data_IF_876467595186
#
_entry.id   IF_876467595186
#
_cell.length_a   1.000
_cell.length_b   1.000
_cell.length_c   1.000
_cell.angle_alpha   90.00
_cell.angle_beta   90.00
_cell.angle_gamma   90.00
#
_symmetry.space_group_name_H-M   'P 1'
#
loop_
_entity.id
_entity.type
_entity.pdbx_description
1 polymer ?
#
# COMPACT_ATOMS: atom_id res chain seq x y z
N UNK A 1 -71.37 -40.76 9.05
CA UNK A 1 -69.91 -40.08 9.38
C UNK A 1 -69.04 -39.98 8.73
N UNK A 2 -68.84 -38.75 8.17
CA UNK A 2 -67.34 -39.06 7.42
C UNK A 2 -66.81 -37.21 8.24
N UNK A 3 -65.88 -37.43 8.63
CA UNK A 3 -65.24 -36.26 8.81
C UNK A 3 -64.15 -36.02 7.83
N UNK A 4 -64.68 -34.81 6.98
CA UNK A 4 -63.42 -34.70 5.91
C UNK A 4 -62.48 -33.52 6.74
N UNK A 5 -61.17 -33.93 6.85
CA UNK A 5 -59.95 -33.19 7.58
C UNK A 5 -59.89 -32.06 6.27
N UNK A 6 -59.73 -30.67 6.41
CA UNK A 6 -59.12 -29.60 6.15
C UNK A 6 -57.69 -29.40 6.53
N UNK A 7 -56.78 -30.07 5.51
CA UNK A 7 -55.67 -29.52 5.74
C UNK A 7 -55.25 -28.32 4.80
N UNK A 8 -54.90 -27.12 5.90
CA UNK A 8 -54.50 -25.76 5.03
C UNK A 8 -53.35 -25.77 5.37
N UNK A 9 -52.52 -25.77 3.91
CA UNK A 9 -51.17 -25.73 3.20
C UNK A 9 -51.11 -23.89 3.58
N UNK A 10 -50.08 -23.58 4.40
CA UNK A 10 -49.20 -22.38 4.56
C UNK A 10 -47.97 -22.49 3.88
N UNK A 11 -48.14 -21.61 2.59
CA UNK A 11 -47.11 -21.75 1.54
C UNK A 11 -46.19 -20.42 2.78
N UNK A 12 -45.27 -20.98 3.03
CA UNK A 12 -44.41 -20.27 3.65
C UNK A 12 -43.23 -19.88 2.30
N UNK A 13 -43.97 -18.25 1.86
CA UNK A 13 -42.91 -17.69 1.00
C UNK A 13 -41.88 -17.18 1.70
N UNK A 14 -40.30 -18.30 1.93
CA UNK A 14 -39.17 -17.44 2.27
C UNK A 14 -38.88 -16.62 0.94
N UNK A 15 -39.22 -15.30 1.39
CA UNK A 15 -37.88 -14.32 0.73
C UNK A 15 -36.91 -14.67 0.81
N UNK A 16 -35.99 -15.07 0.56
CA UNK A 16 -34.34 -14.58 0.13
C UNK A 16 -34.14 -13.81 -0.74
N UNK A 17 -33.95 -12.80 0.13
CA UNK A 17 -33.74 -11.34 -0.26
C UNK A 17 -32.08 -11.55 -0.96
N UNK A 18 -32.38 -11.50 -2.23
CA UNK A 18 -30.65 -11.89 -2.30
C UNK A 18 -29.69 -10.72 -2.32
N UNK A 19 -29.65 -10.18 -1.25
CA UNK A 19 -28.10 -9.34 -1.06
C UNK A 19 -27.21 -9.78 -1.51
N UNK A 20 -26.99 -9.02 -2.74
CA UNK A 20 -25.35 -8.87 -3.20
C UNK A 20 -24.37 -8.05 -1.97
N UNK A 21 -24.06 -8.99 -1.84
CA UNK A 21 -22.81 -8.39 -0.70
C UNK A 21 -21.72 -7.50 -1.44
N UNK A 22 -21.30 -7.09 -0.69
CA UNK A 22 -20.37 -5.67 -1.23
C UNK A 22 -19.01 -6.12 -1.21
N UNK A 23 -18.70 -6.55 -3.04
CA UNK A 23 -17.14 -7.00 -2.86
C UNK A 23 -16.06 -6.33 -2.92
N UNK A 24 -14.69 -6.64 -2.48
CA UNK A 24 -13.66 -5.80 -3.01
C UNK A 24 -13.45 -5.97 -4.55
N UNK A 25 -13.22 -4.94 -5.04
CA UNK A 25 -12.38 -5.14 -6.29
C UNK A 25 -10.88 -4.58 -6.37
N UNK A 26 -10.15 -5.93 -6.00
CA UNK A 26 -8.49 -5.39 -5.98
C UNK A 26 -7.80 -4.85 -7.62
N UNK A 27 -7.24 -3.48 -7.45
CA UNK A 27 -7.03 -3.19 -8.70
C UNK A 27 -5.16 -3.71 -9.00
N UNK A 28 -4.45 -3.63 -7.64
CA UNK A 28 -2.96 -4.35 -8.03
C UNK A 28 -3.10 -4.92 -6.39
N UNK A 29 -1.97 -5.83 -6.50
CA UNK A 29 -1.99 -6.79 -5.02
C UNK A 29 -1.97 -5.95 -4.00
N UNK A 30 -1.62 -4.85 -3.35
CA UNK A 30 -1.44 -3.95 -2.49
C UNK A 30 -2.87 -2.56 -2.50
N UNK A 31 -3.58 -3.11 -3.12
CA UNK A 31 -4.96 -2.08 -2.97
C UNK A 31 -6.18 -2.84 -3.26
N UNK A 32 -7.57 -2.12 -2.89
CA UNK A 32 -8.75 -2.59 -3.34
C UNK A 32 -9.81 -0.98 -3.39
N UNK A 33 -10.60 -1.54 -4.08
CA UNK A 33 -11.83 -0.09 -3.75
C UNK A 33 -13.02 -1.09 -3.37
N UNK A 34 -13.93 -0.99 -2.44
CA UNK A 34 -15.30 -1.91 -2.30
C UNK A 34 -16.04 -0.54 -1.79
N UNK A 35 -17.33 -1.06 -2.63
CA UNK A 35 -18.68 -0.49 -2.54
C UNK A 35 -19.65 -1.13 -1.27
N UNK A 36 -20.03 -0.22 0.09
CA UNK A 36 -20.80 -0.90 0.83
C UNK A 36 -21.96 -1.03 -0.09
N UNK A 37 -22.71 -1.72 0.64
CA UNK A 37 -24.25 -2.20 0.23
C UNK A 37 -25.38 -1.52 0.92
N UNK A 38 -24.87 -0.78 1.47
CA UNK A 38 -25.79 0.36 2.88
C UNK A 38 -24.49 1.54 3.19
N UNK A 39 -24.97 2.94 3.23
CA UNK A 39 -23.96 4.05 4.19
C UNK A 39 -23.94 3.54 5.25
N UNK A 40 -22.79 3.08 5.52
CA UNK A 40 -22.26 2.92 6.87
C UNK A 40 -21.75 4.56 7.85
N UNK A 41 -22.44 4.55 8.98
CA UNK A 41 -21.90 5.69 9.89
C UNK A 41 -20.15 4.84 10.06
N UNK A 42 -19.53 5.83 9.70
CA UNK A 42 -17.84 5.40 10.13
C UNK A 42 -17.90 5.56 11.94
N UNK A 43 -17.48 4.66 12.38
CA UNK A 43 -17.89 4.52 13.77
C UNK A 43 -16.80 5.54 14.55
N UNK A 44 -16.11 6.35 13.79
CA UNK A 44 -14.88 7.21 13.89
C UNK A 44 -15.58 8.90 13.44
N UNK A 45 -17.00 9.74 13.61
CA UNK A 45 -16.99 10.42 13.94
C UNK A 45 -16.40 11.54 14.26
N UNK A 46 -15.43 12.20 13.80
CA UNK A 46 -14.95 13.33 13.43
C UNK A 46 -13.81 14.24 15.55
N UNK A 47 -13.95 13.70 16.10
CA UNK A 47 -13.62 14.12 17.24
C UNK A 47 -11.76 13.77 16.93
N UNK A 48 -10.71 14.77 16.38
CA UNK A 48 -9.08 14.20 16.56
C UNK A 48 -8.56 14.90 17.82
N UNK A 49 -9.36 14.65 18.83
CA UNK A 49 -8.49 14.79 19.77
C UNK A 49 -7.82 14.26 20.53
N UNK A 50 -8.02 12.61 20.49
CA UNK A 50 -7.66 11.63 21.04
C UNK A 50 -7.32 10.49 19.78
N UNK A 51 -6.92 10.58 18.70
CA UNK A 51 -5.95 9.52 17.30
C UNK A 51 -5.31 8.37 17.79
N UNK A 52 -4.37 8.49 18.99
CA UNK A 52 -3.92 7.77 19.66
C UNK A 52 -4.30 6.75 20.59
N UNK A 53 -5.46 7.10 20.63
CA UNK A 53 -7.08 5.93 21.26
C UNK A 53 -8.10 5.37 19.94
N UNK A 54 -7.94 5.89 19.27
CA UNK A 54 -8.39 5.37 17.72
C UNK A 54 -7.72 4.82 17.07
N UNK A 55 -6.20 4.65 17.14
CA UNK A 55 -5.25 3.77 16.24
C UNK A 55 -5.41 2.55 17.52
N UNK A 56 -5.74 2.37 18.56
CA UNK A 56 -5.76 1.34 19.31
C UNK A 56 -6.95 0.16 19.21
N UNK A 57 -8.23 1.34 18.93
CA UNK A 57 -9.35 0.45 18.46
C UNK A 57 -9.44 0.15 17.11
N UNK A 58 -8.69 0.61 16.12
CA UNK A 58 -8.56 0.44 14.95
C UNK A 58 -7.88 -0.91 14.30
N UNK A 59 -7.13 -1.23 15.37
CA UNK A 59 -6.00 -2.83 14.85
C UNK A 59 -6.62 -3.66 15.45
N UNK A 60 -6.35 -4.98 14.44
CA UNK A 60 -7.62 -6.10 14.21
C UNK A 60 -7.18 -7.02 13.74
N UNK A 61 -6.59 -8.12 14.54
CA UNK A 61 -6.28 -9.28 13.98
C UNK A 61 -7.10 -10.03 13.45
N UNK A 62 -6.80 -10.80 12.84
CA UNK A 62 -7.89 -11.47 11.87
C UNK A 62 -7.07 -12.99 11.02
N UNK A 63 -8.22 -14.00 10.97
CA UNK A 63 -7.62 -14.93 10.40
C UNK A 63 -7.63 -14.73 8.79
N UNK A 64 -6.95 -15.35 8.11
CA UNK A 64 -6.58 -15.49 6.43
C UNK A 64 -7.74 -15.77 6.09
N UNK A 65 -8.28 -14.72 4.77
CA UNK A 65 -9.27 -14.88 4.32
C UNK A 65 -9.34 -15.98 3.50
N UNK A 66 -10.42 -17.08 3.20
CA UNK A 66 -10.56 -17.80 2.30
C UNK A 66 -11.21 -17.78 1.18
N UNK A 67 -12.04 -16.40 1.16
CA UNK A 67 -12.15 -15.87 0.06
C UNK A 67 -12.07 -14.39 0.02
N UNK A 68 -11.29 -13.88 -1.14
CA UNK A 68 -10.87 -12.63 -1.67
C UNK A 68 -11.53 -12.11 -1.78
N UNK A 69 -13.20 -11.96 -2.19
CA UNK A 69 -13.98 -11.49 -1.98
C UNK A 69 -15.10 -11.55 -0.79
N UNK A 70 -14.38 -11.94 -0.14
CA UNK A 70 -15.10 -11.84 1.75
C UNK A 70 -15.46 -10.02 2.29
N UNK A 71 -16.34 -10.30 2.62
CA UNK A 71 -16.92 -8.78 3.33
C UNK A 71 -15.63 -8.29 4.29
N UNK A 72 -15.32 -7.35 3.60
CA UNK A 72 -13.90 -6.32 4.53
C UNK A 72 -13.98 -6.54 6.07
N UNK A 73 -15.48 -6.23 6.95
CA UNK A 73 -15.48 -6.21 8.07
C UNK A 73 -15.31 -8.01 8.63
N UNK A 74 -14.20 -7.85 8.71
CA UNK A 74 -13.94 -9.17 9.56
C UNK A 74 -13.79 -9.10 10.51
N UNK A 75 -14.25 -10.25 12.11
CA UNK A 75 -14.54 -9.98 13.16
C UNK A 75 -12.87 -10.00 13.76
N UNK A 76 -12.90 -9.40 14.67
CA UNK A 76 -11.37 -8.69 15.20
C UNK A 76 -11.57 -10.19 16.13
N UNK A 77 -10.10 -10.38 15.99
CA UNK A 77 -9.66 -11.55 17.47
C UNK A 77 -8.65 -11.27 18.31
N UNK A 78 -8.87 -11.87 19.53
CA UNK A 78 -8.61 -11.54 20.77
C UNK A 78 -6.56 -10.97 20.68
N UNK A 79 -6.09 -10.73 21.41
CA UNK A 79 -4.71 -10.18 21.07
C UNK A 79 -4.21 -9.56 20.21
N UNK A 80 -5.64 -8.92 19.40
CA UNK A 80 -4.72 -7.80 18.29
C UNK A 80 -4.27 -6.69 18.99
N UNK A 81 -4.81 -5.77 20.28
CA UNK A 81 -4.38 -4.92 20.63
C UNK A 81 -3.06 -4.96 21.00
N UNK A 82 -2.66 -5.98 21.36
CA UNK A 82 -1.21 -5.87 21.33
C UNK A 82 -0.38 -5.10 20.10
N UNK A 83 -0.68 -5.18 19.18
CA UNK A 83 -0.09 -4.56 17.93
C UNK A 83 -0.16 -3.21 17.51
N UNK A 84 -1.30 -2.67 18.27
CA UNK A 84 -1.21 -1.22 18.19
C UNK A 84 -0.22 -0.39 18.91
N UNK A 85 0.85 -1.23 19.66
CA UNK A 85 1.52 -0.13 19.85
C UNK A 85 2.63 0.25 18.68
N UNK A 86 2.87 -0.87 17.70
CA UNK A 86 3.89 -0.70 16.78
C UNK A 86 3.15 0.73 16.07
N UNK A 87 1.97 0.74 15.77
CA UNK A 87 1.14 1.62 15.22
C UNK A 87 1.04 3.62 16.09
N UNK A 88 0.91 3.11 17.28
CA UNK A 88 1.41 4.08 17.81
C UNK A 88 2.66 4.83 18.23
N UNK A 89 3.68 4.06 17.78
CA UNK A 89 5.00 4.98 17.56
C UNK A 89 5.08 5.23 16.75
N UNK A 90 4.42 4.83 15.56
CA UNK A 90 4.82 5.12 14.08
C UNK A 90 4.25 6.58 13.98
N UNK A 91 2.78 7.02 14.67
CA UNK A 91 2.18 8.19 14.67
C UNK A 91 2.71 8.97 15.49
N UNK A 92 3.57 8.97 16.04
CA UNK A 92 4.52 10.09 16.71
C UNK A 92 5.90 10.23 15.71
N UNK A 93 6.28 9.53 14.66
CA UNK A 93 7.10 9.93 13.57
C UNK A 93 6.90 10.52 12.50
N UNK A 94 5.53 9.85 12.22
CA UNK A 94 4.52 10.86 11.15
C UNK A 94 4.60 12.26 11.28
N UNK A 95 4.51 13.19 9.98
CA UNK A 95 4.32 14.43 9.42
C UNK A 95 3.26 14.86 10.09
N UNK A 96 2.21 16.14 10.36
CA UNK A 96 1.33 16.03 10.12
C UNK A 96 0.04 16.02 9.62
N UNK A 97 0.89 15.74 8.40
CA UNK A 97 -0.57 15.50 7.03
C UNK A 97 -0.47 13.91 7.26
N UNK A 98 0.49 13.26 7.32
CA UNK A 98 -0.24 11.27 7.52
C UNK A 98 -0.27 10.86 8.97
N UNK A 99 -0.28 11.95 9.91
CA UNK A 99 -0.77 11.44 11.48
C UNK A 99 -2.38 11.79 11.28
N UNK A 100 -3.03 12.97 10.24
CA UNK A 100 -4.21 13.29 9.91
C UNK A 100 -4.77 11.90 9.27
N UNK A 101 -4.13 11.55 8.30
CA UNK A 101 -4.52 10.23 7.43
C UNK A 101 -4.57 8.89 8.16
N UNK A 102 -3.30 9.24 9.35
CA UNK A 102 -3.64 7.95 9.94
C UNK A 102 -4.73 7.61 10.84
N UNK A 103 -5.12 8.83 11.41
CA UNK A 103 -6.77 9.14 11.92
C UNK A 103 -8.03 8.85 11.43
N UNK A 104 -8.08 9.00 10.16
CA UNK A 104 -8.93 8.45 9.38
C UNK A 104 -9.36 7.38 8.90
N UNK A 105 -7.93 6.30 9.26
CA UNK A 105 -8.11 5.06 9.02
C UNK A 105 -9.17 4.18 9.78
N UNK A 106 -9.90 3.77 9.50
CA UNK A 106 -11.08 2.56 9.80
C UNK A 106 -10.54 1.85 10.68
N UNK A 107 -9.82 0.83 9.97
CA UNK A 107 -9.41 -0.14 10.38
C UNK A 107 -7.86 -0.80 10.40
N UNK A 108 -7.08 -1.55 10.78
CA UNK A 108 -5.35 -1.86 10.10
C UNK A 108 -5.69 -3.34 10.48
N UNK A 109 -6.15 -4.21 9.84
CA UNK A 109 -5.99 -5.56 9.80
C UNK A 109 -4.71 -5.42 10.15
N UNK A 110 -4.67 -7.10 11.34
CA UNK A 110 -2.83 -8.03 11.29
C UNK A 110 -3.04 -8.67 10.83
N UNK A 111 -2.81 -9.39 9.54
CA UNK A 111 -3.49 -10.78 8.43
C UNK A 111 -2.42 -12.19 9.47
N UNK A 112 -2.77 -12.60 10.07
CA UNK A 112 -1.73 -14.08 9.66
C UNK A 112 -1.68 -14.55 8.87
N UNK A 113 -2.37 -14.62 7.47
CA UNK A 113 -1.44 -14.64 6.36
C UNK A 113 -2.18 -14.06 5.48
N UNK A 114 -1.12 -13.38 4.85
CA UNK A 114 -1.56 -12.21 3.44
C UNK A 114 0.04 -12.57 2.23
N UNK A 115 -0.27 -12.79 1.37
CA UNK A 115 1.00 -13.01 0.07
C UNK A 115 1.64 -12.10 0.49
N UNK A 116 1.17 -10.63 0.13
CA UNK A 116 2.08 -9.02 0.13
C UNK A 116 2.48 -8.93 1.31
N UNK A 117 3.35 -7.62 1.39
CA UNK A 117 3.46 -7.24 2.83
C UNK A 117 2.52 -6.25 3.37
N UNK A 118 1.66 -5.28 3.22
CA UNK A 118 0.68 -4.91 3.05
C UNK A 118 -0.54 -4.68 2.19
N UNK A 119 -1.45 -3.90 2.47
CA UNK A 119 -2.42 -3.47 1.32
C UNK A 119 -3.10 -2.36 1.85
N UNK A 120 -4.08 -1.43 0.65
CA UNK A 120 -4.74 -0.49 1.32
C UNK A 120 -6.14 -0.39 0.94
N UNK A 121 -7.11 0.08 0.78
CA UNK A 121 -8.44 0.49 0.56
C UNK A 121 -9.26 1.07 0.83
N UNK A 122 -10.23 1.68 0.43
CA UNK A 122 -11.05 2.91 0.76
C UNK A 122 -12.51 2.03 0.11
N UNK A 123 -13.34 2.42 1.77
CA UNK A 123 -14.94 2.55 1.51
C UNK A 123 -15.50 3.51 1.08
N UNK A 124 -16.48 2.79 -0.67
CA UNK A 124 -17.45 4.03 -0.66
C UNK A 124 -18.92 3.48 -0.27
N UNK A 125 -19.77 4.15 -0.26
CA UNK A 125 -21.34 4.45 -0.26
C UNK A 125 -22.06 4.06 -1.93
N UNK A 126 -22.88 3.29 -1.36
CA UNK A 126 -23.82 4.01 -2.81
C UNK A 126 -23.92 4.56 -4.11
N UNK A 127 -23.49 5.84 -3.56
CA UNK A 127 -23.37 7.32 -4.21
C UNK A 127 -21.84 7.32 -5.10
N UNK A 128 -20.92 6.27 -4.74
CA UNK A 128 -19.26 6.17 -4.94
C UNK A 128 -18.72 6.89 -4.19
N UNK A 129 -19.13 7.78 -2.75
CA UNK A 129 -18.44 8.73 -1.88
C UNK A 129 -17.64 7.64 -1.03
N UNK A 130 -16.75 7.97 -1.38
CA UNK A 130 -15.67 7.89 -0.28
C UNK A 130 -15.82 7.84 1.60
N UNK A 131 -16.09 6.77 2.17
CA UNK A 131 -16.48 6.86 3.22
C UNK A 131 -15.47 6.70 5.09
N UNK A 132 -14.76 6.22 4.18
CA UNK A 132 -13.70 5.04 4.98
C UNK A 132 -12.88 4.57 4.56
N UNK A 133 -12.07 4.54 5.30
CA UNK A 133 -10.40 3.53 4.86
C UNK A 133 -9.78 2.47 5.74
N UNK A 134 -8.93 1.59 5.27
CA UNK A 134 -8.85 0.23 5.41
C UNK A 134 -7.26 -0.24 5.13
N UNK A 135 -6.32 -0.73 6.34
CA UNK A 135 -5.73 -0.99 5.52
C UNK A 135 -5.13 -2.66 5.98
N UNK A 136 -4.72 -3.61 5.67
CA UNK A 136 -3.93 -4.86 6.30
C UNK A 136 -2.64 -4.97 6.12
N UNK A 137 -1.85 -5.57 7.32
CA UNK A 137 -0.09 -5.89 6.94
C UNK A 137 0.10 -7.10 7.62
N UNK A 138 0.60 -8.42 6.95
CA UNK A 138 1.26 -9.45 7.37
C UNK A 138 1.72 -9.05 8.79
N UNK A 139 0.85 -10.26 9.53
CA UNK A 139 1.67 -10.75 11.08
C UNK A 139 2.86 -10.71 11.02
N UNK A 140 3.99 -11.74 10.47
CA UNK A 140 5.18 -11.94 10.41
C UNK A 140 5.63 -10.82 10.52
N UNK A 141 5.50 -9.54 9.77
CA UNK A 141 6.06 -8.56 9.30
C UNK A 141 6.33 -7.28 10.87
N UNK A 142 5.20 -7.94 11.59
CA UNK A 142 5.44 -7.22 12.86
C UNK A 142 5.79 -8.16 13.66
N UNK A 143 6.05 -9.38 14.07
CA UNK A 143 6.42 -10.60 14.79
C UNK A 143 7.60 -10.47 14.84
N UNK A 144 8.56 -10.41 13.50
CA UNK A 144 9.65 -11.08 13.08
C UNK A 144 11.02 -9.96 13.02
N UNK A 145 10.38 -8.24 12.98
CA UNK A 145 10.75 -7.56 13.61
C UNK A 145 11.43 -7.05 12.66
N UNK A 146 11.52 -7.33 11.05
CA UNK A 146 12.23 -6.66 10.14
C UNK A 146 12.78 -5.28 9.72
N UNK A 147 13.71 -5.52 9.53
CA UNK A 147 14.58 -3.83 9.18
C UNK A 147 14.37 -3.60 7.78
N UNK A 148 14.50 -2.70 7.40
CA UNK A 148 13.98 -1.86 5.66
C UNK A 148 14.98 -2.38 5.29
N UNK A 149 16.02 -2.65 5.56
CA UNK A 149 17.38 -2.98 4.78
C UNK A 149 16.78 -4.70 4.16
N UNK A 150 16.51 -5.33 5.47
CA UNK A 150 16.27 -6.98 5.06
C UNK A 150 14.95 -7.11 3.99
N UNK A 151 14.09 -6.25 4.15
CA UNK A 151 12.85 -6.51 3.58
C UNK A 151 13.11 -5.84 1.99
N UNK A 152 13.54 -4.50 2.15
CA UNK A 152 13.83 -3.88 0.72
C UNK A 152 14.93 -4.78 -0.51
N UNK A 153 15.59 -5.34 0.45
CA UNK A 153 16.47 -6.65 -0.16
C UNK A 153 15.72 -8.00 -0.75
N UNK A 154 15.15 -7.87 0.06
CA UNK A 154 14.05 -9.07 -0.13
C UNK A 154 13.36 -9.01 -1.30
N UNK A 155 12.81 -7.69 -1.08
CA UNK A 155 11.92 -7.59 -2.12
C UNK A 155 12.05 -7.13 -3.49
N UNK A 156 13.28 -6.33 -3.79
CA UNK A 156 13.69 -5.87 -5.01
C UNK A 156 14.35 -7.27 -5.77
N UNK A 157 14.87 -8.66 -4.45
CA UNK A 157 15.33 -9.72 -5.22
C UNK A 157 14.64 -10.27 -5.73
N UNK A 158 13.05 -10.31 -5.57
CA UNK A 158 12.16 -11.31 -6.03
C UNK A 158 12.47 -11.06 -7.87
N UNK A 159 12.56 -10.29 -8.41
CA UNK A 159 12.43 -9.75 -9.88
C UNK A 159 13.61 -10.69 -10.69
N UNK A 160 14.45 -10.88 -9.35
CA UNK A 160 16.10 -11.56 -10.12
C UNK A 160 15.85 -13.23 -9.76
N UNK A 161 15.08 -13.67 -9.47
CA UNK A 161 15.03 -14.92 -8.87
C UNK A 161 15.63 -15.14 -7.25
N UNK A 162 15.02 -13.95 -6.38
CA UNK A 162 15.10 -14.07 -4.71
C UNK A 162 14.07 -15.48 -4.42
N UNK A 163 14.11 -15.97 -3.39
CA UNK A 163 13.49 -16.62 -2.75
C UNK A 163 12.05 -15.63 -2.01
N UNK A 164 10.72 -16.36 -2.55
CA UNK A 164 9.72 -15.16 -2.32
C UNK A 164 8.96 -16.12 -1.13
N UNK A 165 9.48 -17.40 -0.68
CA UNK A 165 8.21 -17.86 0.92
C UNK A 165 9.31 -17.34 1.88
N UNK A 166 10.47 -16.83 2.18
CA UNK A 166 10.80 -16.60 2.84
C UNK A 166 11.89 -15.20 3.02
N UNK A 167 12.62 -14.34 3.93
CA UNK A 167 13.01 -13.62 3.48
C UNK A 167 14.54 -13.58 3.48
N UNK A 168 14.86 -14.86 2.83
CA UNK A 168 16.18 -15.20 2.72
C UNK A 168 16.75 -13.85 1.75
N UNK A 169 18.14 -13.67 1.72
CA UNK A 169 18.45 -13.23 0.69
C UNK A 169 19.12 -13.90 0.22
N UNK A 170 19.42 -14.14 -1.53
CA UNK A 170 20.05 -14.31 -2.63
C UNK A 170 21.57 -13.90 -2.37
N UNK A 171 22.69 -14.32 -2.23
CA UNK A 171 23.84 -13.75 -2.30
C UNK A 171 24.25 -13.41 -3.95
N UNK A 172 24.79 -12.23 -4.66
CA UNK A 172 24.86 -11.75 -5.89
C UNK A 172 23.67 -11.44 -6.76
N UNK A 173 22.42 -10.87 -5.93
CA UNK A 173 21.63 -9.96 -6.23
C UNK A 173 21.32 -8.91 -5.52
N UNK A 174 20.88 -8.05 -5.94
CA UNK A 174 21.08 -6.93 -5.61
C UNK A 174 20.78 -6.74 -3.87
N UNK A 175 21.20 -5.78 -3.51
CA UNK A 175 21.30 -5.61 -1.71
C UNK A 175 20.65 -4.16 -1.66
N UNK A 176 20.02 -3.71 -0.36
CA UNK A 176 19.12 -2.01 -0.15
C UNK A 176 20.30 -2.26 0.90
N UNK A 177 20.83 -0.89 1.40
CA UNK A 177 21.47 -0.87 2.57
C UNK A 177 20.77 0.35 3.13
N UNK A 178 19.96 0.64 4.48
CA UNK A 178 19.33 1.86 4.81
C UNK A 178 20.09 1.71 6.33
N UNK A 179 20.12 2.89 6.73
CA UNK A 179 20.43 4.36 7.87
C UNK A 179 19.43 5.08 8.01
N UNK A 180 18.73 5.04 9.31
CA UNK A 180 18.02 6.10 9.92
C UNK A 180 18.27 6.66 10.52
N UNK A 181 17.16 7.63 11.00
CA UNK A 181 17.39 7.88 13.07
C UNK A 181 17.36 7.25 13.99
N UNK A 182 17.85 6.86 15.12
CA UNK A 182 17.64 6.01 15.89
C UNK A 182 16.53 6.06 16.44
N UNK A 183 15.79 4.94 17.15
CA UNK A 183 14.60 5.23 17.49
C UNK A 183 13.60 4.83 16.76
N UNK A 184 13.96 5.17 15.25
CA UNK A 184 12.15 5.24 14.50
C UNK A 184 12.35 3.44 13.80
N UNK A 185 11.01 3.02 13.87
CA UNK A 185 10.58 2.02 13.05
C UNK A 185 10.87 2.10 11.05
N UNK A 186 12.24 2.57 10.77
CA UNK A 186 12.12 2.75 9.35
C UNK A 186 10.94 2.12 8.19
N UNK A 187 11.04 1.04 8.67
CA UNK A 187 10.15 -0.15 7.75
C UNK A 187 8.95 0.04 7.74
N UNK A 188 8.60 -0.33 8.71
CA UNK A 188 6.89 0.00 9.26
C UNK A 188 6.50 1.77 8.85
N UNK A 189 7.49 2.75 8.76
CA UNK A 189 7.52 3.79 8.44
C UNK A 189 7.03 3.88 7.10
N UNK A 190 8.02 3.09 6.44
CA UNK A 190 8.05 3.39 4.72
C UNK A 190 6.40 2.25 4.04
N UNK A 191 6.24 1.32 4.88
CA UNK A 191 5.42 0.36 4.40
C UNK A 191 4.03 1.00 4.75
N UNK A 192 3.72 1.59 6.01
CA UNK A 192 2.45 2.49 6.31
C UNK A 192 2.54 3.60 5.39
N UNK A 193 3.55 4.29 5.25
CA UNK A 193 3.23 5.64 4.16
C UNK A 193 3.36 5.15 2.93
N UNK A 194 3.38 4.18 2.27
CA UNK A 194 3.36 3.61 1.21
C UNK A 194 2.03 3.36 0.75
N UNK A 195 1.18 2.55 1.60
CA UNK A 195 -0.22 2.22 2.11
C UNK A 195 -1.03 3.96 1.73
N UNK A 196 -0.55 4.55 2.70
CA UNK A 196 -1.09 5.91 2.86
C UNK A 196 -1.13 6.86 1.34
N UNK A 197 0.04 6.34 0.60
CA UNK A 197 -0.06 6.66 -0.42
C UNK A 197 -1.27 6.36 -1.31
N UNK A 198 -2.16 5.40 -1.21
CA UNK A 198 -2.83 4.63 -1.97
C UNK A 198 -4.60 5.24 -1.75
N UNK A 199 -4.49 5.46 -0.12
CA UNK A 199 -5.41 6.48 0.51
C UNK A 199 -5.43 7.64 -0.27
N UNK A 200 -4.30 8.32 -0.12
CA UNK A 200 -4.15 10.03 -0.70
C UNK A 200 -4.73 9.98 -2.11
N UNK A 201 -4.55 8.93 -2.75
CA UNK A 201 -4.71 8.95 -4.14
C UNK A 201 -5.96 8.51 -4.42
N UNK A 202 -6.34 7.77 -4.07
CA UNK A 202 -8.18 7.40 -3.74
C UNK A 202 -9.23 8.79 -3.24
N UNK A 203 -8.39 8.99 -2.18
CA UNK A 203 -9.55 10.62 -1.98
C UNK A 203 -8.98 11.93 -2.58
N UNK A 204 -7.75 12.16 -3.06
CA UNK A 204 -8.02 12.81 -3.71
C UNK A 204 -7.58 13.51 -5.34
N UNK A 205 -7.83 11.48 -5.85
CA UNK A 205 -7.76 11.77 -7.55
C UNK A 205 -6.11 12.29 -7.87
N UNK A 206 -5.10 11.85 -7.28
CA UNK A 206 -4.12 12.30 -7.17
C UNK A 206 -3.44 12.10 -8.58
N UNK A 207 -3.45 10.65 -8.94
CA UNK A 207 -3.35 9.98 -10.37
C UNK A 207 -4.14 10.98 -11.53
N UNK A 208 -5.27 10.89 -11.40
CA UNK A 208 -6.06 11.77 -12.74
C UNK A 208 -6.43 12.73 -12.75
N UNK A 209 -5.61 13.63 -11.42
CA UNK A 209 -5.16 15.33 -11.37
C UNK A 209 -6.62 15.75 -11.28
N UNK A 210 -6.67 16.75 -10.22
CA UNK A 210 -8.45 18.12 -10.78
C UNK A 210 -7.44 19.10 -10.60
N UNK A 211 -6.36 19.76 -11.14
CA UNK A 211 -5.75 20.64 -11.71
C UNK A 211 -5.22 21.00 -12.85
N UNK A 212 -5.34 22.32 -13.78
CA UNK A 212 -4.98 22.44 -14.89
C UNK A 212 -3.35 21.71 -15.35
N UNK A 213 -2.98 21.55 -14.64
CA UNK A 213 -1.31 21.27 -14.68
C UNK A 213 -1.51 19.65 -14.73
N UNK A 214 -2.71 18.94 -14.93
CA UNK A 214 -2.51 17.08 -14.79
C UNK A 214 -2.52 16.36 -13.35
N UNK A 215 -2.36 15.36 -13.67
CA UNK A 215 -2.49 14.36 -12.07
C UNK A 215 -0.52 13.88 -11.85
N UNK A 216 -0.57 13.27 -11.05
CA UNK A 216 0.29 12.61 -10.84
C UNK A 216 0.72 11.58 -12.44
N UNK A 217 -0.25 10.84 -12.68
CA UNK A 217 -0.15 9.95 -13.56
C UNK A 217 0.60 10.16 -14.60
N UNK A 218 0.51 12.07 -14.95
CA UNK A 218 0.66 12.61 -16.15
C UNK A 218 2.04 12.81 -16.32
N UNK A 219 2.82 12.88 -15.26
CA UNK A 219 4.46 13.10 -15.12
C UNK A 219 5.10 11.70 -15.89
N UNK A 220 4.56 10.58 -15.75
CA UNK A 220 5.19 9.42 -15.89
C UNK A 220 4.85 8.19 -17.31
N UNK A 221 3.47 8.64 -16.96
CA UNK A 221 2.35 7.55 -17.99
C UNK A 221 2.11 8.36 -18.80
N UNK A 222 1.76 7.11 -20.16
CA UNK A 222 0.30 7.42 -20.97
C UNK A 222 -0.67 6.83 -20.74
N UNK A 223 -0.54 5.73 -19.73
CA UNK A 223 -1.80 4.88 -19.55
C UNK A 223 -1.05 4.02 -18.20
N UNK A 224 -2.37 3.43 -17.39
CA UNK A 224 -2.01 2.97 -16.03
C UNK A 224 -1.09 1.52 -16.79
N UNK A 225 -0.55 0.83 -17.63
CA UNK A 225 0.36 0.07 -17.98
C UNK A 225 1.31 0.48 -18.64
N UNK A 226 1.63 1.41 -19.21
CA UNK A 226 2.54 2.18 -20.29
C UNK A 226 3.03 3.45 -20.02
N UNK A 227 4.17 3.61 -19.18
CA UNK A 227 5.13 4.29 -19.21
C UNK A 227 5.29 5.39 -20.46
N UNK A 228 5.85 7.16 -20.18
CA UNK A 228 6.28 7.72 -21.28
C UNK A 228 7.20 7.32 -21.67
N UNK A 229 7.43 7.26 -23.13
CA UNK A 229 9.27 7.12 -24.38
C UNK A 229 10.03 7.56 -23.21
N UNK A 230 10.18 8.41 -22.46
CA UNK A 230 11.41 9.23 -21.37
C UNK A 230 11.60 8.07 -20.30
N UNK A 231 10.57 7.01 -20.02
CA UNK A 231 10.58 6.92 -18.95
C UNK A 231 10.79 5.30 -19.01
N UNK A 232 10.69 4.49 -20.44
CA UNK A 232 10.50 3.45 -20.51
C UNK A 232 12.18 2.32 -20.81
N UNK A 233 12.39 1.47 -20.23
CA UNK A 233 14.09 0.94 -19.98
C UNK A 233 13.91 -0.48 -20.45
N UNK A 234 15.11 -1.22 -20.95
CA UNK A 234 15.37 -2.44 -21.04
C UNK A 234 14.82 -3.64 -19.61
N UNK A 235 14.29 -4.63 -19.58
CA UNK A 235 13.98 -5.41 -18.75
C UNK A 235 12.08 -4.89 -17.78
N UNK A 236 11.93 -3.52 -17.94
CA UNK A 236 10.61 -3.02 -17.22
C UNK A 236 9.44 -4.20 -17.42
N UNK A 237 9.44 -4.46 -18.10
CA UNK A 237 8.08 -5.33 -18.17
C UNK A 237 8.11 -6.90 -17.49
N UNK A 238 9.11 -7.16 -17.65
CA UNK A 238 9.75 -8.49 -17.24
C UNK A 238 10.01 -8.52 -15.54
N UNK A 239 9.95 -7.28 -14.99
CA UNK A 239 10.18 -7.29 -13.36
C UNK A 239 8.93 -7.98 -12.78
N UNK A 240 8.79 -8.28 -12.06
CA UNK A 240 8.12 -9.45 -10.82
C UNK A 240 8.26 -8.93 -9.54
N UNK A 241 7.10 -8.87 -8.37
CA UNK A 241 7.31 -8.90 -7.33
C UNK A 241 6.82 -10.30 -6.76
N UNK A 242 5.46 -10.20 -5.93
CA UNK A 242 5.05 -11.18 -5.15
C UNK A 242 4.72 -12.60 -6.11
N UNK A 243 4.35 -12.44 -7.82
CA UNK A 243 4.11 -13.26 -8.43
C UNK A 243 4.77 -13.50 -9.74
N UNK A 244 5.98 -13.45 -9.15
CA UNK A 244 7.18 -14.27 -10.40
C UNK A 244 6.74 -15.39 -11.05
N UNK A 245 5.93 -15.17 -12.20
CA UNK A 245 5.68 -16.78 -12.89
C UNK A 245 7.59 -17.27 -12.39
N UNK A 246 7.94 -18.66 -13.44
CA UNK A 246 9.14 -19.08 -13.25
C UNK A 246 10.33 -18.71 -14.36
N UNK A 247 10.10 -17.66 -14.15
CA UNK A 247 11.13 -16.77 -15.43
C UNK A 247 11.36 -15.17 -14.94
N UNK A 248 12.12 -15.74 -13.80
CA UNK A 248 12.80 -14.16 -13.19
C UNK A 248 13.87 -13.97 -14.42
N UNK A 249 14.01 -12.73 -14.20
CA UNK A 249 15.28 -11.93 -14.80
C UNK A 249 16.78 -12.74 -13.93
N UNK A 250 17.33 -12.71 -15.23
CA UNK A 250 18.83 -13.32 -14.58
C UNK A 250 19.56 -12.30 -13.93
N UNK A 251 20.42 -12.74 -12.84
CA UNK A 251 21.07 -11.77 -12.22
C UNK A 251 22.07 -11.02 -12.86
N UNK A 252 22.05 -10.70 -14.21
CA UNK A 252 23.47 -10.22 -15.54
C UNK A 252 22.48 -8.94 -15.76
N UNK A 253 21.34 -8.92 -15.74
CA UNK A 253 20.49 -7.65 -15.73
C UNK A 253 20.41 -6.89 -14.70
N UNK A 254 20.99 -7.23 -13.51
CA UNK A 254 20.69 -6.11 -12.12
C UNK A 254 21.29 -5.00 -12.75
N UNK A 255 22.48 -4.62 -12.91
CA UNK A 255 23.31 -3.89 -13.21
C UNK A 255 22.67 -2.64 -14.10
N UNK A 256 22.30 -3.44 -15.57
CA UNK A 256 21.35 -2.60 -16.19
C UNK A 256 20.27 -2.24 -16.19
N UNK A 257 19.27 -2.64 -15.64
CA UNK A 257 18.16 -2.61 -14.45
C UNK A 257 17.95 -1.08 -13.79
N UNK A 258 19.07 -0.97 -12.66
CA UNK A 258 19.36 0.03 -11.60
C UNK A 258 20.14 0.80 -12.67
N UNK A 259 20.78 0.64 -13.78
CA UNK A 259 21.82 1.92 -14.39
C UNK A 259 20.42 2.81 -15.62
N UNK A 260 19.83 1.93 -15.70
CA UNK A 260 18.69 2.36 -16.05
C UNK A 260 17.54 3.57 -15.43
N UNK A 261 16.97 2.81 -14.84
CA UNK A 261 16.36 3.63 -13.82
C UNK A 261 16.65 4.45 -12.85
N UNK A 262 17.87 4.52 -12.55
CA UNK A 262 18.37 5.99 -11.63
C UNK A 262 18.89 6.55 -12.68
N UNK A 263 19.47 6.45 -14.02
CA UNK A 263 20.07 7.65 -14.82
C UNK A 263 18.56 7.88 -15.85
N UNK A 264 18.11 7.55 -16.46
CA UNK A 264 16.89 7.32 -17.66
C UNK A 264 15.64 7.61 -17.18
N UNK A 265 15.34 7.26 -16.65
CA UNK A 265 13.63 7.95 -15.86
C UNK A 265 13.71 8.28 -14.51
N UNK A 266 12.31 8.80 -14.64
CA UNK A 266 12.20 9.64 -13.67
C UNK A 266 11.31 8.46 -12.35
N UNK A 267 11.15 6.97 -12.39
CA UNK A 267 10.27 6.42 -11.14
C UNK A 267 11.59 6.16 -10.08
N UNK A 268 10.94 6.07 -8.89
CA UNK A 268 12.25 6.15 -7.70
C UNK A 268 12.67 4.57 -7.06
N UNK A 269 11.95 3.48 -7.71
CA UNK A 269 12.38 2.44 -7.76
C UNK A 269 11.94 1.69 -8.89
N UNK A 270 12.05 -0.30 -8.59
CA UNK A 270 11.63 -0.68 -9.70
C UNK A 270 10.02 -1.14 -9.10
N UNK A 271 9.72 -0.93 -8.25
CA UNK A 271 8.26 -1.09 -7.88
C UNK A 271 7.45 -0.02 -8.22
N UNK A 272 7.80 1.45 -8.33
CA UNK A 272 7.04 2.13 -9.05
C UNK A 272 7.37 2.49 -10.35
N UNK A 273 8.17 1.03 -11.34
CA UNK A 273 7.06 1.24 -12.96
C UNK A 273 6.10 0.21 -12.99
N UNK A 274 5.59 -0.48 -11.84
CA UNK A 274 4.60 -0.97 -12.06
C UNK A 274 3.12 -0.31 -12.73
N UNK A 275 2.25 0.64 -11.96
CA UNK A 275 1.91 1.52 -12.46
C UNK A 275 1.49 2.95 -11.83
N UNK A 276 0.54 4.10 -12.41
CA UNK A 276 0.78 4.70 -11.90
C UNK A 276 0.59 5.09 -10.37
N UNK A 277 -0.11 4.23 -9.75
CA UNK A 277 -0.61 3.89 -7.93
C UNK A 277 0.58 3.68 -6.99
N UNK A 278 1.43 2.72 -7.69
CA UNK A 278 2.46 1.86 -7.08
C UNK A 278 3.27 3.38 -7.21
N UNK A 279 3.87 3.89 -8.33
CA UNK A 279 4.49 5.19 -8.88
C UNK A 279 4.39 6.13 -7.80
N UNK A 280 2.92 7.08 -7.29
CA UNK A 280 2.58 7.55 -6.69
C UNK A 280 3.12 7.09 -5.04
N UNK A 281 2.38 5.63 -4.31
CA UNK A 281 2.51 5.35 -3.21
C UNK A 281 4.11 5.60 -2.58
N UNK A 282 4.80 4.51 -3.46
CA UNK A 282 6.36 4.22 -3.64
C UNK A 282 7.37 5.37 -2.93
N UNK A 283 6.82 6.91 -4.14
CA UNK A 283 7.77 8.04 -4.16
C UNK A 283 7.21 8.78 -2.70
N UNK A 284 6.14 9.08 -2.22
CA UNK A 284 5.69 8.82 -1.52
C UNK A 284 6.29 8.73 0.08
N UNK A 285 6.37 7.46 -0.11
CA UNK A 285 7.21 6.96 1.25
C UNK A 285 8.59 7.11 1.63
N UNK A 286 9.38 7.15 -0.09
CA UNK A 286 10.55 7.67 -0.24
C UNK A 286 11.11 9.01 0.67
N UNK A 287 9.90 10.22 -0.35
CA UNK A 287 9.60 11.08 0.27
C UNK A 287 9.75 11.70 1.51
N UNK A 288 8.47 11.12 2.38
CA UNK A 288 8.46 11.38 4.10
C UNK A 288 9.55 10.69 4.43
N UNK A 289 10.07 9.53 3.96
CA UNK A 289 10.66 9.06 4.96
C UNK A 289 12.38 9.43 4.66
N UNK A 290 12.81 10.10 3.87
CA UNK A 290 14.08 10.93 3.69
C UNK A 290 13.78 12.55 4.46
N UNK A 291 12.77 12.92 4.12
CA UNK A 291 12.80 14.29 5.20
C UNK A 291 12.79 13.80 6.37
N UNK A 292 11.69 13.16 7.14
CA UNK A 292 11.44 12.55 8.47
C UNK A 292 12.19 12.29 9.31
N UNK A 293 13.23 11.04 8.45
CA UNK A 293 13.68 9.79 9.45
C UNK A 293 15.43 10.08 8.98
N UNK A 294 15.48 11.18 7.87
CA UNK A 294 16.50 11.58 7.12
C UNK A 294 17.36 9.97 6.89
N UNK A 295 16.57 9.25 6.23
CA UNK A 295 16.99 7.94 5.96
C UNK A 295 18.40 7.94 4.76
N UNK A 296 19.30 7.28 4.91
CA UNK A 296 19.84 7.07 3.44
C UNK A 296 19.40 5.59 2.96
N UNK A 297 19.31 5.32 1.88
CA UNK A 297 18.59 4.33 0.89
C UNK A 297 19.98 4.13 -0.20
N UNK A 298 20.61 3.42 -0.22
CA UNK A 298 21.50 2.75 -1.15
C UNK A 298 21.06 1.22 -1.76
N UNK A 299 21.37 1.34 -3.08
CA UNK A 299 20.81 -0.17 -3.81
C UNK A 299 21.92 -0.33 -4.56
N UNK A 300 23.10 -1.48 -3.65
CA UNK A 300 24.05 -2.19 -4.39
C UNK A 300 23.66 -3.60 -4.80
N UNK A 301 23.99 -3.33 -6.19
CA UNK A 301 24.15 -4.31 -7.11
C UNK A 301 24.81 -5.32 -7.06
N UNK A 302 25.61 -5.38 -6.07
CA UNK A 302 26.72 -6.73 -6.11
C UNK A 302 27.58 -6.54 -6.93
N UNK A 303 27.33 -5.94 -7.93
CA UNK A 303 27.92 -5.89 -9.40
C UNK A 303 28.88 -4.51 -9.55
N UNK A 304 29.70 -4.20 -8.36
CA UNK A 304 30.07 -2.88 -8.20
C UNK A 304 29.36 -1.50 -8.96
N UNK A 305 27.94 -1.77 -8.51
CA UNK A 305 27.41 -0.56 -8.48
C UNK A 305 26.45 -0.23 -7.97
N UNK A 306 26.39 1.03 -7.29
CA UNK A 306 25.70 1.73 -5.80
C UNK A 306 24.72 2.67 -6.71
N UNK A 307 23.57 2.93 -6.29
CA UNK A 307 23.07 4.38 -6.45
C UNK A 307 22.07 4.77 -5.60
N UNK A 308 22.30 6.01 -4.85
CA UNK A 308 21.67 6.70 -3.87
C UNK A 308 20.26 7.17 -4.19
N UNK A 309 19.54 6.55 -3.61
CA UNK A 309 17.71 6.90 -3.65
C UNK A 309 17.46 8.13 -3.38
N UNK A 310 17.85 8.40 -2.55
CA UNK A 310 18.15 9.81 -1.61
C UNK A 310 18.47 10.79 -2.48
N UNK A 311 19.41 10.61 -3.24
CA UNK A 311 20.19 11.69 -4.01
C UNK A 311 19.10 11.99 -5.44
N UNK A 312 18.97 10.74 -6.32
CA UNK A 312 18.15 10.70 -7.17
C UNK A 312 16.89 11.73 -6.90
N UNK A 313 15.84 11.44 -5.33
CA UNK A 313 14.54 12.29 -4.87
C UNK A 313 15.11 13.52 -5.28
N UNK A 314 16.54 13.91 -5.15
CA UNK A 314 17.06 15.52 -5.06
C UNK A 314 17.45 15.51 -6.77
N UNK A 315 17.26 14.80 -7.67
CA UNK A 315 18.00 14.74 -8.98
C UNK A 315 17.38 15.42 -9.86
N UNK A 316 17.15 15.97 -11.01
CA UNK A 316 16.77 16.88 -11.89
C UNK A 316 15.40 16.25 -12.92
N UNK A 317 15.83 14.79 -12.97
CA UNK A 317 14.85 13.76 -13.27
C UNK A 317 13.79 13.21 -12.69
N UNK A 318 13.93 13.52 -11.43
CA UNK A 318 12.58 13.70 -10.13
C UNK A 318 12.24 14.82 -10.05
N UNK A 319 12.47 15.47 -10.19
CA UNK A 319 12.51 17.24 -9.64
C UNK A 319 10.57 17.86 -9.65
N UNK A 320 10.36 16.90 -10.90
CA UNK A 320 8.83 17.66 -10.91
C UNK A 320 7.72 16.43 -9.99
N UNK A 321 8.35 15.41 -10.14
CA UNK A 321 7.54 14.64 -8.60
C UNK A 321 7.99 15.14 -7.84
N UNK A 322 9.20 15.56 -7.21
CA UNK A 322 9.70 15.75 -6.21
C UNK A 322 8.45 17.44 -5.82
N UNK A 323 7.96 18.22 -6.61
CA UNK A 323 7.35 19.10 -6.34
C UNK A 323 6.18 19.09 -6.25
N UNK A 324 5.28 17.34 -6.84
CA UNK A 324 4.21 17.80 -6.73
C UNK A 324 3.72 16.62 -5.36
N UNK A 325 4.66 16.16 -5.10
CA UNK A 325 4.85 15.47 -3.49
C UNK A 325 4.74 16.84 -2.36
N UNK A 326 5.49 17.80 -2.19
CA UNK A 326 5.91 18.75 -1.40
C UNK A 326 4.61 19.75 -1.38
N UNK A 327 3.86 19.95 -2.56
CA UNK A 327 3.01 20.70 -3.15
C UNK A 327 1.88 20.03 -2.36
N UNK A 328 1.93 19.13 -2.73
CA UNK A 328 0.41 18.12 -2.43
C UNK A 328 0.44 17.79 -1.12
N UNK A 329 1.48 17.67 0.02
CA UNK A 329 1.55 17.90 1.13
C UNK A 329 1.40 18.96 1.97
N UNK A 330 1.51 20.05 1.49
CA UNK A 330 1.97 21.29 2.24
C UNK A 330 0.01 21.94 1.93
N UNK A 331 -0.53 21.58 1.11
CA UNK A 331 -1.88 21.94 0.87
C UNK A 331 -2.83 21.53 1.47
N UNK A 332 -4.07 22.75 1.81
CA UNK A 332 -5.33 23.14 3.17
C UNK A 332 -6.36 22.30 2.74
N UNK A 333 -6.47 21.82 1.21
CA UNK A 333 -7.61 20.82 0.72
C UNK A 333 -7.17 19.55 0.64
N UNK A 334 -6.60 19.36 1.54
CA UNK A 334 -5.65 17.99 1.07
C UNK A 334 -7.41 16.84 1.79
N UNK A 335 -8.01 16.39 1.43
CA UNK A 335 -8.56 15.64 1.83
C UNK A 335 -8.28 14.49 2.11
N UNK A 336 -9.77 13.65 3.37
CA UNK A 336 -9.74 12.46 3.77
C UNK A 336 -10.39 11.63 4.28
N UNK A 337 -10.55 9.90 4.07
CA UNK A 337 -11.75 9.27 3.62
C UNK A 337 -12.75 9.97 4.70
#
# INVERSE_FOLDING_TARGET
MKKGIVIGLFCICSWQSSWSEAKPQWITPDFFVETLSKPVASPLDQDTQNCREKISKAVCLVNPTENPDASVRRPCLEGGDAYAIHFKMLYDFFPPVLRTMFCSVDVIYIEKQFQGTAYAGVLRDPNGKIRGAQMGIRKSVLDDRLTLTKWASWKEQLSFGGISDSYTLTPGLPLIRTSSWPGANDFLFFVVSHEFGHIFDFTNNVNKGTSPNGGWGDLSWLTEETPKPENEFPHRKDLCFYWCQDHPLSKEAVSEVYRALYHDTNFISIYATSNPWEDFADSLAYFVMGQHLQTSYIVDTQQHQMYNIMQKLRSEKFRSKYRYMDDFLNRKDVSYP
#
